data_IF_152714811133
#
_entry.id   IF_152714811133
#
_cell.length_a   1.000
_cell.length_b   1.000
_cell.length_c   1.000
_cell.angle_alpha   90.00
_cell.angle_beta   90.00
_cell.angle_gamma   90.00
#
_symmetry.space_group_name_H-M   'P 1'
#
loop_
_entity.id
_entity.type
_entity.pdbx_description
1 polymer ?
#
# COMPACT_ATOMS: atom_id res chain seq x y z
N UNK A 1 -4.22 13.87 -0.18
CA UNK A 1 -4.54 14.41 -2.08
C UNK A 1 -3.88 13.21 -2.05
N UNK A 2 -4.84 12.45 -2.69
CA UNK A 2 -4.43 11.06 -3.97
C UNK A 2 -4.44 11.78 -5.27
N UNK A 3 -3.70 11.54 -6.04
CA UNK A 3 -2.87 11.95 -7.20
C UNK A 3 -3.51 10.90 -8.40
N UNK A 4 -3.85 11.63 -9.47
CA UNK A 4 -4.32 10.78 -10.48
C UNK A 4 -4.04 9.49 -10.52
N UNK A 5 -4.72 8.34 -10.53
CA UNK A 5 -4.44 6.89 -10.77
C UNK A 5 -2.82 6.59 -11.78
N UNK A 6 -1.94 5.76 -10.94
CA UNK A 6 -0.61 6.04 -11.05
C UNK A 6 -1.09 5.06 -12.57
N UNK A 7 -0.25 5.35 -13.62
CA UNK A 7 -0.37 3.78 -14.60
C UNK A 7 0.55 2.92 -14.55
N UNK A 8 -0.21 1.76 -14.44
CA UNK A 8 0.30 0.32 -14.34
C UNK A 8 0.12 -0.65 -15.54
N UNK A 9 1.60 -1.24 -15.86
CA UNK A 9 1.44 -2.37 -16.97
C UNK A 9 1.39 -3.53 -16.30
N UNK A 10 1.78 -4.25 -15.33
CA UNK A 10 1.54 -5.83 -14.89
C UNK A 10 0.32 -5.63 -14.16
N UNK A 11 -0.54 -4.59 -13.56
CA UNK A 11 -1.75 -4.35 -12.97
C UNK A 11 -2.58 -3.94 -13.20
N UNK A 12 -3.87 -3.37 -12.55
CA UNK A 12 -4.64 -2.20 -12.31
C UNK A 12 -4.05 -0.94 -12.01
N UNK A 13 -4.51 0.37 -12.60
CA UNK A 13 -4.22 1.66 -12.15
C UNK A 13 -4.78 1.79 -10.80
N UNK A 14 -3.86 2.54 -10.03
CA UNK A 14 -4.24 2.86 -8.87
C UNK A 14 -3.94 3.94 -8.15
N UNK A 15 -4.80 5.04 -7.18
CA UNK A 15 -4.01 5.86 -6.75
C UNK A 15 -3.07 5.94 -5.69
N UNK A 16 -1.68 6.53 -5.31
CA UNK A 16 -1.06 6.64 -4.65
C UNK A 16 -0.83 7.48 -3.98
N UNK A 17 -0.37 7.53 -2.77
CA UNK A 17 -0.46 8.68 -2.09
C UNK A 17 1.05 8.93 -1.41
N UNK A 18 1.36 9.92 -1.28
CA UNK A 18 2.45 10.73 -0.89
C UNK A 18 2.69 11.38 0.26
N UNK A 19 3.20 11.10 1.45
CA UNK A 19 2.86 11.68 2.90
C UNK A 19 4.94 12.17 3.50
N UNK A 20 4.79 13.25 3.00
CA UNK A 20 6.28 14.23 3.18
C UNK A 20 6.31 14.62 4.64
N UNK A 21 7.86 14.04 5.54
CA UNK A 21 7.95 14.28 6.79
C UNK A 21 7.74 16.04 7.04
N UNK A 22 7.76 16.13 8.26
CA UNK A 22 7.81 17.54 8.33
C UNK A 22 9.54 18.07 7.93
N UNK A 23 9.09 19.00 7.49
CA UNK A 23 11.44 19.82 7.11
C UNK A 23 11.74 19.66 5.68
N UNK A 24 10.68 18.22 4.92
CA UNK A 24 11.36 17.98 3.54
C UNK A 24 11.70 19.11 2.83
N UNK A 25 10.84 20.13 2.46
CA UNK A 25 10.87 21.37 1.61
C UNK A 25 12.15 22.42 2.22
N UNK A 26 13.13 22.26 3.75
CA UNK A 26 13.89 23.14 3.84
C UNK A 26 14.81 22.57 4.53
N UNK A 27 15.52 21.17 3.22
CA UNK A 27 16.40 20.24 3.51
C UNK A 27 16.84 19.75 1.89
N UNK A 28 18.05 19.29 1.73
CA UNK A 28 18.38 18.70 0.61
C UNK A 28 18.59 16.99 1.02
N UNK A 29 18.60 16.73 2.02
CA UNK A 29 18.45 15.21 2.74
C UNK A 29 17.69 14.26 2.20
N UNK A 30 18.57 13.15 2.01
CA UNK A 30 17.66 11.79 1.63
C UNK A 30 17.10 11.36 2.99
N UNK A 31 15.77 11.18 2.58
CA UNK A 31 14.84 10.80 3.23
C UNK A 31 14.77 8.87 3.06
N UNK A 32 14.62 8.05 3.90
CA UNK A 32 13.98 7.05 3.60
C UNK A 32 12.34 6.78 3.04
N UNK A 33 12.00 5.93 2.05
CA UNK A 33 10.82 5.77 1.76
C UNK A 33 10.06 4.64 2.11
N UNK A 34 8.81 4.35 3.04
CA UNK A 34 8.04 3.33 3.06
C UNK A 34 6.87 3.60 2.65
N UNK A 35 6.75 1.91 1.68
CA UNK A 35 5.88 1.84 1.04
C UNK A 35 4.88 1.06 1.80
N UNK A 36 3.08 1.51 2.19
CA UNK A 36 2.29 1.00 2.79
C UNK A 36 1.40 0.72 1.98
N UNK A 37 0.83 -0.69 1.91
CA UNK A 37 -0.26 -1.32 1.22
C UNK A 37 -1.29 -0.71 2.21
N UNK A 38 -2.38 -0.70 1.13
CA UNK A 38 -3.79 0.13 1.41
C UNK A 38 -4.43 1.06 1.80
N UNK A 39 -3.57 1.84 0.70
CA UNK A 39 -3.54 3.06 0.71
C UNK A 39 -4.50 4.27 0.96
N UNK A 40 -5.44 3.94 0.90
CA UNK A 40 -6.69 4.63 1.45
C UNK A 40 -7.43 4.67 2.31
N UNK A 41 -6.74 3.62 3.67
CA UNK A 41 -6.63 3.48 4.75
C UNK A 41 -5.83 4.06 5.51
N UNK A 42 -4.61 4.94 4.86
CA UNK A 42 -3.79 5.54 5.74
C UNK A 42 -3.94 6.84 6.46
N UNK A 43 -4.96 7.89 5.67
CA UNK A 43 -4.96 9.02 5.84
C UNK A 43 -6.07 9.79 6.09
N UNK A 44 -7.29 9.24 5.66
CA UNK A 44 -8.62 9.46 5.93
C UNK A 44 -9.87 8.98 6.21
N UNK A 45 -10.55 8.41 7.42
CA UNK A 45 -11.24 7.54 7.30
C UNK A 45 -12.58 7.20 6.16
N UNK A 46 -12.88 8.31 5.87
CA UNK A 46 -13.49 8.56 4.96
C UNK A 46 -13.25 7.75 2.98
N UNK A 47 -12.23 7.49 3.18
CA UNK A 47 -11.37 6.69 2.11
C UNK A 47 -11.39 5.42 2.55
N UNK A 48 -10.57 5.14 3.95
CA UNK A 48 -10.75 4.17 4.14
C UNK A 48 -11.66 3.02 4.20
N UNK A 49 -11.33 1.35 3.86
CA UNK A 49 -12.26 0.13 3.57
C UNK A 49 -12.72 0.08 5.32
N UNK A 50 -13.83 -0.07 5.46
CA UNK A 50 -14.42 -0.42 6.77
C UNK A 50 -14.67 1.09 7.09
N UNK A 51 -14.41 2.56 6.98
CA UNK A 51 -14.83 3.47 7.82
C UNK A 51 -13.79 3.65 9.16
N UNK A 52 -12.35 3.11 9.13
CA UNK A 52 -11.23 3.05 9.84
C UNK A 52 -10.16 3.34 9.19
N UNK A 53 -10.10 4.64 9.73
CA UNK A 53 -8.43 5.02 9.73
C UNK A 53 -7.08 4.84 10.26
N UNK A 54 -6.04 4.35 9.74
CA UNK A 54 -4.79 3.98 10.42
C UNK A 54 -3.98 5.04 11.19
N UNK A 55 -4.63 6.49 10.87
CA UNK A 55 -3.89 7.71 11.09
C UNK A 55 -2.43 8.07 11.29
N UNK A 56 -1.51 7.53 9.28
CA UNK A 56 -0.30 7.10 9.62
C UNK A 56 0.80 8.71 9.60
N UNK A 57 -0.46 9.88 9.14
CA UNK A 57 0.35 10.70 9.31
C UNK A 57 0.27 11.92 10.66
N UNK A 58 -0.34 11.42 11.38
CA UNK A 58 -0.28 11.93 12.51
C UNK A 58 0.37 11.10 13.89
N UNK A 59 0.77 9.95 13.19
CA UNK A 59 2.04 8.86 13.81
C UNK A 59 2.95 9.36 13.58
N UNK A 60 3.21 9.86 12.45
CA UNK A 60 4.66 9.67 11.90
C UNK A 60 5.01 11.48 12.65
N UNK A 61 4.26 12.46 11.92
CA UNK A 61 4.39 13.80 13.06
C UNK A 61 4.99 13.90 14.26
N UNK A 62 3.97 12.85 15.27
CA UNK A 62 4.61 12.85 16.39
C UNK A 62 5.56 12.23 17.38
N UNK A 63 5.62 11.01 16.48
CA UNK A 63 7.12 10.19 16.52
C UNK A 63 8.64 10.92 15.61
N UNK A 64 8.32 11.64 14.74
CA UNK A 64 9.63 12.54 14.37
C UNK A 64 9.44 13.64 15.15
N UNK A 65 8.25 14.47 15.60
CA UNK A 65 8.65 15.47 16.44
C UNK A 65 9.03 15.28 17.88
N UNK A 66 8.69 13.95 18.20
CA UNK A 66 9.47 13.70 19.55
C UNK A 66 10.90 12.91 19.07
N UNK A 67 11.38 12.92 18.26
CA UNK A 67 12.93 12.32 18.09
C UNK A 67 13.49 10.75 18.42
N UNK A 68 11.39 9.96 18.47
CA UNK A 68 11.49 8.25 18.49
C UNK A 68 12.43 7.73 17.15
N UNK A 69 11.87 8.34 16.29
CA UNK A 69 12.16 8.07 14.79
C UNK A 69 12.75 8.96 13.63
N UNK A 70 13.60 8.66 12.88
CA UNK A 70 14.16 9.27 11.76
C UNK A 70 13.34 9.85 10.94
N UNK A 71 13.41 10.84 10.53
CA UNK A 71 11.81 11.07 9.50
C UNK A 71 11.70 9.94 7.75
N UNK A 72 11.01 10.31 7.59
CA UNK A 72 10.63 9.16 6.28
C UNK A 72 9.53 9.95 5.28
N UNK A 73 10.01 9.27 4.23
CA UNK A 73 8.70 9.61 3.22
C UNK A 73 7.74 8.01 3.33
N UNK A 74 6.15 8.59 3.11
CA UNK A 74 5.48 7.51 2.81
C UNK A 74 4.66 7.20 1.56
N UNK A 75 4.85 6.07 1.17
CA UNK A 75 4.28 5.88 -0.21
C UNK A 75 3.00 5.07 -0.06
N UNK A 76 1.53 5.74 -0.14
CA UNK A 76 0.67 4.46 0.16
C UNK A 76 -0.02 4.08 -0.72
N UNK A 77 -0.17 2.98 -1.29
CA UNK A 77 -0.75 2.51 -2.43
C UNK A 77 -1.77 1.60 -2.27
N UNK A 78 -2.90 2.52 -3.03
CA UNK A 78 -4.31 1.52 -2.98
C UNK A 78 -4.45 0.60 -3.52
N UNK A 79 -5.51 -0.68 -2.72
CA UNK A 79 -5.49 -2.08 -3.35
C UNK A 79 -6.85 -1.67 -4.45
N UNK A 80 -6.66 -2.46 -5.45
CA UNK A 80 -7.34 -2.70 -6.53
C UNK A 80 -8.42 -3.23 -6.14
N UNK A 81 -9.79 -3.95 -7.21
CA UNK A 81 -10.28 -4.87 -6.67
C UNK A 81 -9.91 -6.14 -6.94
N UNK A 82 -8.44 -6.20 -7.31
CA UNK A 82 -8.10 -7.83 -7.03
C UNK A 82 -7.08 -7.93 -6.06
N UNK A 83 -7.23 -7.03 -4.75
CA UNK A 83 -6.49 -7.11 -3.54
C UNK A 83 -5.77 -8.27 -3.30
N UNK A 84 -6.97 -9.30 -3.21
CA UNK A 84 -6.22 -10.58 -2.46
C UNK A 84 -5.75 -11.87 -3.70
N UNK A 85 -5.80 -11.10 -4.51
CA UNK A 85 -5.26 -11.77 -5.93
C UNK A 85 -3.78 -11.29 -6.09
N UNK A 86 -3.55 -10.21 -5.84
CA UNK A 86 -2.58 -9.35 -5.80
C UNK A 86 -1.23 -9.43 -4.71
N UNK A 87 -1.76 -9.59 -3.27
CA UNK A 87 -1.57 -10.15 -2.07
C UNK A 87 -1.00 -11.41 -1.77
N UNK A 88 -1.68 -12.44 -2.61
CA UNK A 88 -1.45 -13.86 -2.30
C UNK A 88 -0.44 -14.17 -2.83
N UNK A 89 1.07 -14.84 -2.36
CA UNK A 89 1.86 -15.51 -3.46
C UNK A 89 1.17 -16.59 -3.88
N UNK A 90 1.35 -16.92 -5.20
CA UNK A 90 1.00 -17.93 -5.60
C UNK A 90 2.00 -19.19 -5.57
N UNK A 91 3.44 -19.09 -5.19
CA UNK A 91 4.05 -19.97 -4.79
C UNK A 91 3.91 -20.29 -3.60
N UNK A 92 3.42 -20.12 -2.41
CA UNK A 92 2.66 -20.20 -1.15
C UNK A 92 1.67 -21.20 -1.49
N UNK A 93 0.66 -20.94 -1.94
CA UNK A 93 -0.52 -21.59 -2.46
C UNK A 93 -0.21 -23.30 -2.59
N UNK A 94 -1.38 -23.95 -2.28
CA UNK A 94 -1.03 -25.36 -2.03
C UNK A 94 -2.77 -25.76 -2.43
N UNK A 95 -2.81 -26.73 -3.72
CA UNK A 95 -4.20 -27.05 -4.28
C UNK A 95 -4.58 -25.70 -5.57
N UNK A 96 -5.55 -25.85 -5.81
CA UNK A 96 -6.42 -25.42 -7.13
C UNK A 96 -6.78 -24.34 -6.13
N UNK A 97 -7.52 -24.14 -5.21
CA UNK A 97 -7.99 -23.15 -4.68
C UNK A 97 -7.58 -23.20 -3.34
N UNK A 98 -7.48 -21.46 -3.06
CA UNK A 98 -7.10 -20.74 -1.53
C UNK A 98 -7.93 -20.22 -1.03
N UNK A 99 -8.21 -19.94 0.58
CA UNK A 99 -9.02 -18.87 0.99
C UNK A 99 -7.96 -18.04 1.93
N UNK A 100 -8.64 -17.20 2.05
CA UNK A 100 -8.35 -16.00 3.23
C UNK A 100 -8.51 -16.66 4.58
N UNK A 101 -8.74 -17.55 5.04
CA UNK A 101 -8.76 -17.84 5.84
C UNK A 101 -10.03 -16.96 7.10
N UNK A 102 -10.55 -16.21 6.69
CA UNK A 102 -11.74 -15.35 7.14
C UNK A 102 -12.95 -15.95 6.91
N UNK A 103 -13.98 -16.11 7.87
CA UNK A 103 -15.38 -16.35 7.21
C UNK A 103 -16.00 -15.51 6.53
N UNK A 104 -16.53 -16.28 5.62
CA UNK A 104 -17.58 -14.93 5.09
C UNK A 104 -16.75 -14.91 3.60
N UNK A 105 -15.43 -14.62 3.26
CA UNK A 105 -14.87 -14.36 2.36
C UNK A 105 -14.93 -15.16 0.83
N UNK A 106 -14.88 -15.00 0.01
CA UNK A 106 -14.51 -16.09 -1.03
C UNK A 106 -13.66 -16.33 -0.97
N UNK A 107 -13.14 -17.82 -2.11
CA UNK A 107 -12.27 -18.66 -2.68
C UNK A 107 -11.93 -18.06 -3.95
N UNK A 108 -10.39 -18.12 -4.01
CA UNK A 108 -9.94 -17.79 -5.15
C UNK A 108 -9.28 -18.91 -5.43
N UNK A 109 -8.93 -19.04 -7.30
CA UNK A 109 -8.30 -20.15 -7.92
C UNK A 109 -6.58 -19.89 -7.53
N UNK A 110 -5.84 -20.68 -7.37
CA UNK A 110 -4.57 -20.39 -7.42
C UNK A 110 -3.99 -20.14 -8.75
N UNK A 111 -4.69 -20.31 -9.96
CA UNK A 111 -4.17 -20.08 -11.32
C UNK A 111 -4.43 -18.34 -11.49
N UNK A 112 -5.44 -17.51 -10.62
CA UNK A 112 -5.77 -16.36 -10.81
C UNK A 112 -4.54 -15.23 -9.80
N UNK A 113 -4.20 -16.00 -9.20
CA UNK A 113 -3.52 -14.87 -8.47
C UNK A 113 -2.04 -14.28 -9.04
N UNK A 114 -2.13 -13.19 -8.85
CA UNK A 114 -1.37 -11.92 -9.68
C UNK A 114 -0.25 -11.51 -8.60
N UNK A 115 0.25 -11.98 -7.82
CA UNK A 115 1.35 -11.28 -6.48
C UNK A 115 2.48 -11.32 -7.70
N UNK A 116 2.90 -11.68 -7.85
CA UNK A 116 4.30 -11.67 -8.82
C UNK A 116 3.85 -10.57 -10.11
N UNK A 117 3.01 -10.22 -10.26
CA UNK A 117 2.66 -8.82 -11.19
C UNK A 117 2.62 -7.53 -10.54
N UNK A 118 2.11 -7.83 -9.03
CA UNK A 118 1.64 -7.03 -8.33
C UNK A 118 3.10 -6.63 -7.58
N UNK A 119 4.41 -7.54 -7.25
CA UNK A 119 5.49 -7.26 -6.88
C UNK A 119 6.14 -6.19 -8.10
N UNK A 120 6.37 -7.31 -9.59
CA UNK A 120 6.55 -6.49 -10.38
C UNK A 120 6.45 -4.91 -10.64
N UNK A 121 5.19 -4.44 -10.45
CA UNK A 121 4.85 -2.88 -10.47
C UNK A 121 5.29 -2.10 -9.18
N UNK A 122 5.37 -2.79 -8.17
CA UNK A 122 6.03 -2.06 -6.89
C UNK A 122 7.51 -2.11 -7.27
N UNK A 123 7.92 -3.12 -7.77
CA UNK A 123 9.60 -2.91 -7.82
C UNK A 123 10.12 -2.32 -9.06
N UNK A 124 9.54 -2.35 -9.91
CA UNK A 124 10.22 -2.00 -11.40
C UNK A 124 9.32 -0.58 -12.19
N UNK A 125 8.12 -0.48 -11.65
CA UNK A 125 6.97 0.84 -12.08
C UNK A 125 7.12 1.39 -11.22
N UNK A 126 7.18 1.55 -9.99
CA UNK A 126 6.24 2.66 -9.00
C UNK A 126 7.95 3.45 -8.51
N UNK A 127 8.77 2.22 -8.38
CA UNK A 127 10.33 2.77 -8.17
C UNK A 127 11.21 3.98 -8.35
#
# INVERSE_FOLDING_TARGET
>A
MAFEPYPAAAVQPRAVWVLLPPGYDRSSERFPVIYMQDGQNLFDASTANFGVEWAIDETMVRLISAGEIRPAIIVGIESSTKRFEEYMPKKAASGDIVTTGVDGYPTFRTEDLIADQYLDFVVDELK
#
